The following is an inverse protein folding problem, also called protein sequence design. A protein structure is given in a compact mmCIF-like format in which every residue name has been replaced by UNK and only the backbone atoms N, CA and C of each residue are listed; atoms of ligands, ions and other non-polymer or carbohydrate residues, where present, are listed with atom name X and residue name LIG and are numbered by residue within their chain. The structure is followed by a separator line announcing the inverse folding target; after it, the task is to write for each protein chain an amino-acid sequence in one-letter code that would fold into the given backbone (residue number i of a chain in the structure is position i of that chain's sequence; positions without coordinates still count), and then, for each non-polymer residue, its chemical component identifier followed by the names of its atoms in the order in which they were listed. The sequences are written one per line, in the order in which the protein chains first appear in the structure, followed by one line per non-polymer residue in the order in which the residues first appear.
data_IF_353698436587
#
_entry.id   IF_353698436587
#
_cell.length_a   1.000
_cell.length_b   1.000
_cell.length_c   1.000
_cell.angle_alpha   90.00
_cell.angle_beta   90.00
_cell.angle_gamma   90.00
#
_symmetry.space_group_name_H-M   'P 1'
#
loop_
_entity.id
_entity.type
_entity.pdbx_description
1 polymer ?
#
# COMPACT_ATOMS: atom_id res chain seq x y z
N UNK A 1 -20.58 7.35 1.32
CA UNK A 1 -19.25 7.71 1.19
C UNK A 1 -19.13 8.91 2.11
N UNK A 2 -18.07 8.91 3.88
CA UNK A 2 -18.13 9.91 4.26
C UNK A 2 -16.80 10.89 3.36
N UNK A 3 -17.28 12.22 2.97
CA UNK A 3 -15.83 13.20 2.21
C UNK A 3 -15.48 13.56 3.75
N UNK A 4 -14.62 13.65 3.70
CA UNK A 4 -13.66 14.05 5.23
C UNK A 4 -12.43 14.97 4.61
N UNK A 5 -12.39 16.68 4.86
CA UNK A 5 -12.17 17.17 4.05
C UNK A 5 -10.63 17.89 4.58
N UNK A 6 -9.70 17.64 4.34
CA UNK A 6 -8.07 18.03 3.87
C UNK A 6 -7.26 17.48 4.09
N UNK A 7 -6.37 17.77 3.07
CA UNK A 7 -5.36 16.05 2.70
C UNK A 7 -6.22 15.10 2.37
N UNK A 8 -7.15 15.28 1.19
CA UNK A 8 -8.04 14.13 1.27
C UNK A 8 -7.50 12.90 -0.18
N UNK A 9 -7.46 11.72 0.28
CA UNK A 9 -7.64 10.49 -0.45
C UNK A 9 -8.51 10.01 -0.08
N UNK A 10 -9.22 9.73 -1.31
CA UNK A 10 -10.58 9.29 -1.20
C UNK A 10 -10.24 7.67 -1.59
N UNK A 11 -10.58 6.63 -0.69
CA UNK A 11 -11.01 5.44 -0.49
C UNK A 11 -11.87 4.76 -0.78
N UNK A 12 -11.99 3.63 -1.53
CA UNK A 12 -13.66 2.80 -1.58
C UNK A 12 -13.96 3.31 -2.90
N UNK A 13 -15.29 3.10 -3.54
CA UNK A 13 -16.51 3.50 -4.00
C UNK A 13 -15.85 3.76 -5.72
N UNK A 14 -14.98 2.84 -6.01
CA UNK A 14 -14.61 2.91 -7.49
C UNK A 14 -13.69 3.62 -7.56
N UNK A 15 -12.69 4.54 -6.67
CA UNK A 15 -11.69 5.52 -6.91
C UNK A 15 -10.48 4.63 -6.73
N UNK A 16 -9.71 5.34 -7.57
CA UNK A 16 -8.35 4.72 -7.43
C UNK A 16 -8.06 4.06 -6.91
N UNK A 17 -7.16 3.16 -6.80
CA UNK A 17 -6.42 2.48 -5.51
C UNK A 17 -4.82 3.15 -5.28
N UNK A 18 -5.11 3.15 -3.69
CA UNK A 18 -4.26 4.63 -3.17
C UNK A 18 -2.85 3.35 -2.60
N UNK A 19 -1.34 4.06 -3.50
CA UNK A 19 -0.35 3.57 -2.81
C UNK A 19 -0.28 3.86 -1.31
N UNK A 20 0.16 3.13 0.01
CA UNK A 20 0.47 3.89 1.02
C UNK A 20 1.93 2.92 1.16
N UNK A 21 2.34 3.66 2.27
CA UNK A 21 3.91 2.77 2.63
C UNK A 21 4.25 3.13 4.22
N UNK A 22 5.02 2.86 4.87
CA UNK A 22 5.44 2.87 6.30
C UNK A 22 7.12 3.63 6.64
N UNK A 23 7.12 4.65 7.15
CA UNK A 23 8.25 4.93 7.72
C UNK A 23 8.98 3.62 8.39
N UNK A 24 10.49 3.57 8.42
CA UNK A 24 11.52 2.88 9.20
C UNK A 24 12.28 3.90 10.31
N UNK A 25 11.72 4.83 10.69
CA UNK A 25 12.33 5.75 11.28
C UNK A 25 11.84 5.75 12.65
N UNK A 26 12.48 6.05 13.98
CA UNK A 26 11.43 6.68 15.09
C UNK A 26 10.59 7.58 15.19
N UNK A 27 9.27 7.11 15.03
CA UNK A 27 8.28 8.42 14.72
C UNK A 27 8.54 9.87 15.75
N UNK A 28 8.98 9.56 16.91
CA UNK A 28 9.44 10.43 17.75
C UNK A 28 10.68 11.69 17.58
N UNK A 29 11.46 10.75 16.67
CA UNK A 29 12.68 11.27 15.22
C UNK A 29 11.98 12.23 14.29
N UNK A 30 11.41 13.41 14.54
CA UNK A 30 10.51 14.65 13.77
C UNK A 30 11.48 14.65 12.56
N UNK A 31 12.82 14.50 12.19
CA UNK A 31 13.43 15.33 11.80
C UNK A 31 13.54 14.16 10.65
N UNK A 32 14.30 12.89 11.20
CA UNK A 32 14.59 11.71 9.89
C UNK A 32 13.08 11.29 9.63
N UNK A 33 11.52 11.02 10.29
CA UNK A 33 11.06 10.76 9.47
C UNK A 33 10.03 11.61 8.78
N UNK A 34 10.34 12.99 9.08
CA UNK A 34 9.69 14.09 7.67
C UNK A 34 11.00 13.67 7.01
N UNK A 35 11.78 13.95 6.59
CA UNK A 35 12.65 13.86 5.63
C UNK A 35 12.82 12.55 4.66
N UNK A 36 12.19 11.47 5.66
CA UNK A 36 11.75 10.11 4.79
C UNK A 36 10.13 10.14 4.19
N UNK A 37 9.68 10.57 4.90
CA UNK A 37 8.04 11.28 4.73
C UNK A 37 8.44 11.75 3.16
N UNK A 38 8.97 12.99 3.12
CA UNK A 38 9.17 13.71 1.64
C UNK A 38 9.94 12.92 0.80
N UNK A 39 11.01 12.20 0.85
CA UNK A 39 11.48 11.84 -0.21
C UNK A 39 10.21 10.19 -0.84
N UNK A 40 9.49 9.69 0.57
CA UNK A 40 8.51 8.92 -0.05
C UNK A 40 7.39 9.83 -1.15
N UNK A 41 7.12 11.23 -0.74
CA UNK A 41 5.70 11.57 -1.61
C UNK A 41 6.07 11.84 -2.83
N UNK A 42 7.63 12.11 -2.95
CA UNK A 42 8.58 12.49 -3.90
C UNK A 42 8.45 11.61 -4.95
N UNK A 43 8.26 10.04 -4.59
CA UNK A 43 7.93 8.66 -5.20
C UNK A 43 6.86 8.40 -5.46
N UNK A 44 5.97 9.19 -4.87
CA UNK A 44 4.41 8.66 -4.76
C UNK A 44 3.58 7.97 -4.17
N UNK A 45 4.05 8.15 -2.87
CA UNK A 45 3.67 7.87 -1.72
C UNK A 45 2.27 8.36 -1.53
N UNK A 46 0.50 8.05 -1.66
CA UNK A 46 -0.17 8.92 -1.38
C UNK A 46 -0.73 9.10 0.11
N UNK A 47 -0.80 7.76 1.06
CA UNK A 47 -0.46 7.65 2.26
C UNK A 47 0.82 7.09 2.91
N UNK A 48 0.87 7.74 4.14
CA UNK A 48 2.07 7.73 4.79
C UNK A 48 1.53 7.04 6.14
N UNK A 49 1.95 5.71 6.89
CA UNK A 49 1.95 4.90 7.98
C UNK A 49 3.57 5.13 8.90
N UNK A 50 3.01 5.57 10.27
CA UNK A 50 4.01 5.34 11.03
C UNK A 50 3.79 4.82 12.24
N UNK A 51 4.61 4.11 12.82
CA UNK A 51 4.17 3.60 14.37
C UNK A 51 4.33 4.08 15.77
N UNK A 52 3.39 4.00 16.56
CA UNK A 52 3.17 4.93 17.59
C UNK A 52 3.40 3.81 18.50
N UNK A 53 4.31 3.97 19.39
CA UNK A 53 5.03 2.75 20.25
C UNK A 53 4.47 3.24 21.49
N UNK A 54 4.54 4.40 21.70
CA UNK A 54 4.59 5.38 23.29
C UNK A 54 3.66 6.79 23.32
N UNK A 55 3.55 7.40 23.91
CA UNK A 55 3.14 8.82 24.47
C UNK A 55 3.70 9.84 23.23
N UNK A 56 5.10 9.62 23.77
CA UNK A 56 5.81 10.80 22.51
C UNK A 56 5.96 10.49 21.27
N UNK A 57 5.45 8.95 20.25
CA UNK A 57 5.11 9.05 19.16
C UNK A 57 4.13 9.46 18.75
N UNK A 58 3.03 9.18 19.56
CA UNK A 58 1.37 10.02 19.51
C UNK A 58 2.02 11.58 19.41
N UNK A 59 2.32 12.13 20.25
CA UNK A 59 2.74 14.02 20.00
C UNK A 59 3.44 14.12 19.30
N UNK A 60 4.65 13.41 18.34
CA UNK A 60 5.64 13.85 17.46
C UNK A 60 4.29 14.06 16.13
N UNK A 61 3.08 13.54 15.98
CA UNK A 61 2.37 13.45 15.28
C UNK A 61 1.83 14.79 14.54
N UNK A 62 1.82 15.69 15.58
CA UNK A 62 1.53 16.90 15.27
C UNK A 62 2.22 17.93 14.42
N UNK A 63 3.13 17.88 14.85
CA UNK A 63 4.57 18.25 14.18
C UNK A 63 4.92 17.47 13.16
N UNK A 64 5.41 16.35 12.71
CA UNK A 64 5.01 15.71 11.47
C UNK A 64 4.29 16.09 10.38
N UNK A 65 2.93 15.98 10.83
CA UNK A 65 1.93 16.26 9.86
C UNK A 65 2.01 17.67 9.33
N UNK A 66 2.46 19.40 10.01
CA UNK A 66 2.89 20.01 9.61
C UNK A 66 3.56 20.37 8.74
N UNK A 67 4.57 19.69 8.77
CA UNK A 67 5.89 19.74 7.67
C UNK A 67 5.58 18.31 6.26
N UNK A 68 4.51 17.80 6.52
CA UNK A 68 3.95 16.95 4.99
C UNK A 68 3.32 17.33 4.65
N UNK A 69 2.60 16.73 3.32
CA UNK A 69 1.94 17.13 2.12
C UNK A 69 0.44 16.01 2.23
N UNK A 70 0.75 14.73 2.49
CA UNK A 70 -0.08 13.24 2.60
C UNK A 70 -0.12 13.12 4.14
N UNK A 71 -1.39 12.35 3.63
CA UNK A 71 -1.99 11.74 5.10
C UNK A 71 -1.54 11.21 5.80
N UNK A 72 -1.33 10.92 7.21
CA UNK A 72 -1.20 10.42 7.96
C UNK A 72 -1.90 8.99 9.02
N UNK A 73 -1.01 7.73 9.12
CA UNK A 73 -1.64 7.08 9.84
C UNK A 73 -1.20 6.54 11.06
N UNK A 74 -1.56 6.49 12.09
CA UNK A 74 -0.91 5.53 13.17
C UNK A 74 -1.16 4.02 13.63
N UNK A 75 -0.20 3.70 13.49
CA UNK A 75 0.14 2.06 13.62
C UNK A 75 0.05 2.27 15.14
N UNK A 76 -1.26 1.51 16.23
CA UNK A 76 -1.16 1.35 17.13
C UNK A 76 -1.38 -0.38 17.95
N UNK A 77 -0.54 -0.71 18.23
CA UNK A 77 -0.91 -2.75 18.94
C UNK A 77 -1.47 -2.73 20.10
N UNK A 78 -1.32 -1.87 21.19
CA UNK A 78 -1.72 -2.63 22.63
C UNK A 78 -2.39 -1.53 23.14
N UNK A 79 -1.52 -0.42 23.40
CA UNK A 79 -2.15 1.02 23.95
C UNK A 79 -3.34 1.50 23.73
N UNK A 80 -4.42 1.47 23.81
CA UNK A 80 -5.31 2.64 23.55
C UNK A 80 -5.51 4.12 24.13
N UNK A 81 -4.51 4.16 25.51
CA UNK A 81 -4.04 6.04 25.14
C UNK A 81 -3.26 6.17 23.65
N UNK A 82 -2.67 5.78 23.69
CA UNK A 82 -1.73 6.21 22.62
C UNK A 82 -1.99 6.72 21.64
N UNK A 83 -3.76 5.81 21.25
CA UNK A 83 -4.36 6.08 19.97
C UNK A 83 -5.49 7.20 20.71
N UNK A 84 -5.70 7.81 21.76
CA UNK A 84 -5.88 8.83 21.82
C UNK A 84 -5.33 10.24 21.96
N UNK A 85 -4.18 10.06 22.48
CA UNK A 85 -2.99 10.94 21.95
C UNK A 85 -2.78 11.02 20.57
N UNK A 86 -2.51 9.99 19.88
CA UNK A 86 -2.95 10.29 17.81
C UNK A 86 -3.83 11.06 17.43
N UNK A 87 -5.18 10.71 18.31
CA UNK A 87 -6.46 11.59 17.65
C UNK A 87 -6.13 12.92 18.09
N UNK A 88 -5.76 13.47 19.14
CA UNK A 88 -5.51 14.79 19.62
C UNK A 88 -4.42 15.23 19.00
N UNK A 89 -3.43 14.58 18.31
CA UNK A 89 -2.30 15.06 17.61
C UNK A 89 -2.49 15.66 16.10
N UNK A 90 -3.75 15.10 15.85
CA UNK A 90 -4.88 15.59 14.78
C UNK A 90 -4.06 14.25 13.87
N UNK A 91 -3.94 12.52 13.89
CA UNK A 91 -3.73 12.04 13.16
C UNK A 91 -4.67 11.41 11.98
N UNK A 92 -4.71 11.50 10.32
CA UNK A 92 -6.09 11.02 9.74
C UNK A 92 -6.44 9.71 9.82
N UNK A 93 -5.69 8.85 10.08
CA UNK A 93 -6.39 7.57 10.22
C UNK A 93 -5.73 7.26 11.32
N UNK A 94 -5.95 6.39 12.26
CA UNK A 94 -5.54 5.00 12.81
C UNK A 94 -6.05 3.58 12.56
N UNK A 95 -4.56 2.85 12.79
CA UNK A 95 -4.64 1.58 12.87
C UNK A 95 -4.60 0.39 14.17
N UNK A 96 -5.25 -0.17 14.15
CA UNK A 96 -5.85 -0.61 15.80
C UNK A 96 -6.07 -2.38 15.47
N UNK A 97 -5.68 -3.08 16.00
CA UNK A 97 -6.73 -4.56 16.47
C UNK A 97 -7.24 -4.44 17.36
N UNK A 98 -8.68 -4.10 17.37
CA UNK A 98 -9.28 -4.03 19.05
C UNK A 98 -9.04 -5.38 19.52
N UNK A 99 -8.76 -6.86 19.24
CA UNK A 99 -9.00 -7.82 20.14
C UNK A 99 -7.52 -7.59 20.92
N UNK A 100 -6.27 -6.42 20.48
CA UNK A 100 -5.37 -6.29 21.25
C UNK A 100 -5.31 -5.30 21.81
N UNK A 101 -6.36 -4.79 22.15
CA UNK A 101 -6.69 -3.36 22.88
C UNK A 101 -7.01 -3.18 24.10
N UNK A 102 -7.84 -4.62 24.15
CA UNK A 102 -8.58 -5.09 25.26
C UNK A 102 -9.70 -4.79 25.75
N UNK A 103 -10.53 -4.67 26.61
CA UNK A 103 -12.18 -4.29 27.12
C UNK A 103 -12.75 -2.96 26.11
N UNK A 104 -14.37 -3.82 26.15
CA UNK A 104 -15.15 -2.96 25.31
C UNK A 104 -14.83 -1.40 25.36
N UNK A 105 -15.03 -0.87 26.92
CA UNK A 105 -14.65 0.21 27.18
C UNK A 105 -13.27 1.10 26.97
N UNK A 106 -12.15 0.16 26.63
CA UNK A 106 -10.99 0.84 25.44
C UNK A 106 -11.04 1.47 24.43
N UNK A 107 -11.87 0.00 23.90
CA UNK A 107 -12.20 0.17 22.64
C UNK A 107 -13.31 1.62 22.05
N UNK A 108 -14.21 1.56 22.86
CA UNK A 108 -15.23 2.47 23.34
C UNK A 108 -14.57 4.28 23.22
N UNK A 109 -13.66 4.25 24.05
CA UNK A 109 -12.75 5.37 24.13
C UNK A 109 -12.33 5.95 22.78
N UNK A 110 -11.53 4.89 22.18
CA UNK A 110 -10.76 5.70 21.02
C UNK A 110 -12.39 5.70 20.22
N UNK A 111 -13.22 5.24 20.12
CA UNK A 111 -14.29 5.27 18.92
C UNK A 111 -14.21 6.41 18.91
N UNK A 112 -15.01 6.74 20.30
CA UNK A 112 -15.86 8.14 20.58
C UNK A 112 -14.44 9.48 20.23
N UNK A 113 -13.21 8.88 20.42
CA UNK A 113 -11.95 10.17 19.88
C UNK A 113 -12.03 10.32 18.50
N UNK A 114 -12.35 8.95 17.65
CA UNK A 114 -12.17 8.94 16.65
C UNK A 114 -13.72 9.80 15.79
N UNK A 115 -14.80 9.32 16.46
CA UNK A 115 -16.28 10.07 16.44
C UNK A 115 -16.33 11.52 16.12
N UNK A 116 -15.69 12.28 17.05
CA UNK A 116 -15.51 13.48 17.28
C UNK A 116 -14.17 14.22 16.73
N UNK A 117 -13.54 13.47 16.01
CA UNK A 117 -12.74 14.05 15.19
C UNK A 117 -12.80 13.85 13.88
N UNK A 118 -13.57 13.08 13.28
CA UNK A 118 -13.58 11.79 12.32
C UNK A 118 -12.17 11.48 11.57
N UNK A 119 -12.02 10.71 12.16
CA UNK A 119 -11.01 10.04 12.13
C UNK A 119 -11.41 8.68 11.77
N UNK A 120 -11.20 8.32 10.97
CA UNK A 120 -11.72 6.31 10.44
C UNK A 120 -10.50 5.57 10.85
N UNK A 121 -11.10 4.59 10.96
CA UNK A 121 -10.64 3.39 11.92
C UNK A 121 -9.93 2.21 11.05
N UNK A 122 -8.58 1.61 10.82
CA UNK A 122 -8.82 0.47 9.82
C UNK A 122 -8.21 -1.20 10.90
N UNK A 123 -9.23 -1.45 10.61
CA UNK A 123 -8.56 -2.87 11.39
C UNK A 123 -7.90 -4.02 10.98
N UNK A 124 -7.13 -3.92 11.57
CA UNK A 124 -5.81 -5.24 11.13
C UNK A 124 -6.40 -6.71 11.98
N UNK A 125 -6.65 -7.24 11.26
CA UNK A 125 -6.51 -8.84 11.46
C UNK A 125 -5.11 -9.67 10.86
N UNK A 126 -4.23 -10.34 12.05
CA UNK A 126 -3.47 -11.07 11.72
C UNK A 126 -3.53 -12.60 11.75
N UNK A 127 -2.75 -13.59 10.98
CA UNK A 127 -3.59 -15.17 11.00
C UNK A 127 -2.43 -15.66 12.09
N UNK A 128 -1.19 -14.81 12.85
CA UNK A 128 -1.25 -15.17 14.27
C UNK A 128 -1.45 -14.90 15.47
N UNK A 129 -2.60 -14.19 14.95
CA UNK A 129 -3.22 -13.66 16.37
C UNK A 129 -4.73 -13.71 16.42
N UNK A 130 -5.53 -14.92 15.25
CA UNK A 130 -6.49 -15.16 15.35
C UNK A 130 -7.26 -15.66 16.93
N UNK A 131 -8.55 -15.54 17.26
CA UNK A 131 -9.42 -15.72 18.62
C UNK A 131 -8.93 -17.45 18.04
N UNK A 132 -9.24 -18.06 19.69
CA UNK A 132 -9.06 -19.36 19.88
C UNK A 132 -9.60 -19.83 19.65
N UNK A 133 -10.72 -19.52 19.68
CA UNK A 133 -12.27 -20.68 19.51
C UNK A 133 -11.71 -20.95 18.06
N UNK A 134 -11.72 -19.95 16.88
CA UNK A 134 -11.13 -20.26 15.27
C UNK A 134 -10.58 -20.90 15.19
N UNK A 135 -9.11 -21.06 16.21
CA UNK A 135 -7.92 -21.70 15.64
C UNK A 135 -8.49 -22.80 16.04
N UNK A 136 -9.46 -23.52 17.81
CA UNK A 136 -9.32 -24.75 17.72
C UNK A 136 -10.77 -25.15 17.07
N UNK A 137 -11.45 -24.46 16.24
CA UNK A 137 -12.22 -24.74 15.17
C UNK A 137 -12.02 -25.69 13.68
N UNK A 138 -10.92 -24.46 13.55
CA UNK A 138 -10.28 -24.82 11.92
C UNK A 138 -8.94 -25.51 12.20
N UNK A 139 -7.80 -25.61 13.47
CA UNK A 139 -7.26 -26.42 13.42
C UNK A 139 -5.53 -25.84 12.93
N UNK A 140 -6.22 -24.44 12.25
CA UNK A 140 -5.12 -23.39 11.32
C UNK A 140 -5.62 -22.57 10.87
N UNK A 141 -4.85 -21.33 10.80
CA UNK A 141 -5.56 -20.17 10.11
C UNK A 141 -6.06 -20.68 8.93
N UNK A 142 -7.28 -20.44 8.32
CA UNK A 142 -8.38 -20.38 7.10
C UNK A 142 -8.24 -18.81 6.38
N UNK A 143 -9.08 -18.89 5.49
CA UNK A 143 -9.80 -17.73 4.86
C UNK A 143 -10.86 -17.42 5.63
N UNK A 144 -11.89 -18.35 5.49
CA UNK A 144 -13.17 -17.83 6.39
C UNK A 144 -12.92 -17.52 8.16
N UNK A 145 -11.76 -18.35 8.77
CA UNK A 145 -11.23 -17.86 10.06
C UNK A 145 -11.17 -16.32 9.80
N UNK A 146 -9.99 -16.17 9.12
CA UNK A 146 -9.54 -14.70 9.24
C UNK A 146 -10.76 -13.87 8.96
N UNK A 147 -12.10 -14.28 7.84
CA UNK A 147 -12.80 -13.04 7.73
C UNK A 147 -13.34 -13.25 8.95
N UNK A 148 -13.87 -13.86 9.33
CA UNK A 148 -14.69 -13.95 10.51
C UNK A 148 -14.29 -13.47 12.01
N UNK A 149 -12.83 -13.29 12.28
CA UNK A 149 -12.09 -12.44 13.03
C UNK A 149 -12.39 -11.30 12.24
N UNK A 150 -12.03 -10.42 10.85
CA UNK A 150 -12.42 -9.46 10.91
C UNK A 150 -14.18 -8.90 10.99
N UNK A 151 -14.73 -9.49 10.69
CA UNK A 151 -16.01 -9.13 10.99
C UNK A 151 -16.79 -9.18 12.22
N UNK A 152 -16.03 -10.23 13.43
CA UNK A 152 -16.29 -9.74 14.87
C UNK A 152 -15.69 -8.20 15.54
N UNK A 153 -14.76 -7.90 14.72
CA UNK A 153 -13.91 -6.48 14.83
C UNK A 153 -14.66 -5.51 14.49
N UNK A 154 -15.28 -5.82 13.18
CA UNK A 154 -16.37 -4.43 12.36
C UNK A 154 -17.62 -4.55 13.25
N UNK A 155 -18.23 -5.43 13.48
CA UNK A 155 -19.42 -6.02 14.56
C UNK A 155 -18.57 -4.78 15.81
N UNK A 156 -18.01 -5.12 16.44
CA UNK A 156 -17.55 -4.49 17.48
C UNK A 156 -17.71 -2.69 16.96
N UNK A 157 -17.29 -2.19 16.24
CA UNK A 157 -17.44 -0.80 16.09
C UNK A 157 -18.77 -0.29 15.74
N UNK A 158 -19.40 -1.11 14.46
CA UNK A 158 -20.65 -1.23 14.44
C UNK A 158 -21.87 -1.08 15.32
N UNK A 159 -21.26 -2.07 16.49
CA UNK A 159 -22.13 -1.82 17.81
C UNK A 159 -22.04 -0.45 18.54
N UNK A 160 -21.03 0.42 18.04
CA UNK A 160 -20.50 1.61 18.65
C UNK A 160 -20.84 2.63 17.75
N UNK A 161 -21.57 2.65 17.09
CA UNK A 161 -22.58 3.18 16.01
C UNK A 161 -21.34 3.74 15.22
N UNK A 162 -20.35 3.35 14.95
CA UNK A 162 -18.91 3.38 14.16
C UNK A 162 -18.95 2.70 12.64
N UNK A 163 -18.85 3.39 11.05
CA UNK A 163 -18.92 2.53 9.91
C UNK A 163 -17.86 3.61 9.16
N UNK A 164 -16.93 4.33 9.75
CA UNK A 164 -15.74 4.62 9.12
C UNK A 164 -14.30 3.85 9.18
N UNK A 165 -14.80 2.58 8.77
CA UNK A 165 -14.01 1.36 8.42
C UNK A 165 -13.10 1.20 7.55
N UNK A 166 -11.99 0.59 7.65
CA UNK A 166 -11.38 0.05 6.67
C UNK A 166 -10.97 -1.49 6.96
N UNK A 167 -10.46 -2.64 5.98
CA UNK A 167 -9.84 -3.80 7.11
C UNK A 167 -8.48 -3.93 6.13
N UNK A 168 -8.01 -4.45 7.02
CA UNK A 168 -6.97 -5.52 6.18
C UNK A 168 -6.75 -6.57 6.80
N UNK A 169 -6.17 -8.45 5.93
CA UNK A 169 -5.82 -8.97 6.55
C UNK A 169 -4.16 -9.51 6.37
N UNK A 170 -3.52 -9.71 7.15
CA UNK A 170 -2.22 -9.98 7.24
C UNK A 170 -2.18 -11.53 7.42
N UNK A 171 -1.71 -12.53 6.26
CA UNK A 171 -1.45 -13.90 6.09
C UNK A 171 0.06 -14.61 6.42
N UNK A 172 0.36 -15.55 6.76
CA UNK A 172 1.30 -15.96 6.89
C UNK A 172 1.52 -16.69 5.51
N UNK A 173 0.68 -16.54 4.59
CA UNK A 173 1.47 -17.56 3.24
C UNK A 173 0.63 -16.53 2.19
N UNK A 174 1.19 -16.78 0.97
CA UNK A 174 0.81 -15.64 -0.33
C UNK A 174 -0.55 -16.45 -0.45
N UNK A 175 -0.95 -17.72 -0.58
CA UNK A 175 -2.39 -18.36 -0.66
C UNK A 175 -3.27 -17.75 0.13
N UNK A 176 -2.77 -18.03 1.41
CA UNK A 176 -4.27 -17.52 2.51
C UNK A 176 -4.07 -16.49 2.59
N UNK A 177 -3.08 -15.41 1.79
CA UNK A 177 -3.63 -13.86 1.54
C UNK A 177 -4.72 -13.66 0.31
N UNK A 178 -4.07 -14.31 -0.70
CA UNK A 178 -5.11 -13.98 -1.82
C UNK A 178 -6.78 -14.61 -1.31
N UNK A 179 -7.00 -16.06 -0.78
CA UNK A 179 -7.56 -16.35 -0.83
C UNK A 179 -8.80 -15.61 0.53
N UNK A 180 -8.20 -15.16 1.60
CA UNK A 180 -8.31 -14.32 2.81
C UNK A 180 -9.35 -12.86 1.97
N UNK A 181 -8.80 -12.64 1.06
CA UNK A 181 -8.98 -10.86 0.70
C UNK A 181 -10.17 -11.44 -0.52
N UNK A 182 -9.99 -12.19 -1.12
CA UNK A 182 -10.99 -12.63 -2.08
C UNK A 182 -12.50 -13.26 -1.52
N UNK A 183 -12.31 -13.82 -0.07
CA UNK A 183 -13.13 -13.78 0.63
C UNK A 183 -13.84 -12.64 1.62
N UNK A 184 -13.47 -12.43 1.70
CA UNK A 184 -13.52 -10.93 2.13
C UNK A 184 -14.52 -10.39 1.71
N UNK A 185 -14.16 -10.19 0.17
CA UNK A 185 -14.43 -8.78 -1.12
C UNK A 185 -16.03 -9.41 -1.34
N UNK A 186 -16.49 -10.40 -1.26
CA UNK A 186 -17.78 -11.29 -1.19
C UNK A 186 -18.57 -11.20 -0.10
N UNK A 187 -17.80 -10.63 1.24
CA UNK A 187 -18.65 -10.94 2.16
C UNK A 187 -18.61 -9.27 3.13
N UNK A 188 -17.89 -8.24 2.76
CA UNK A 188 -17.37 -7.28 3.29
C UNK A 188 -17.65 -5.91 2.59
N UNK A 189 -18.55 -4.98 2.86
CA UNK A 189 -18.85 -3.90 2.26
C UNK A 189 -17.59 -2.65 3.10
N UNK A 190 -16.70 -2.77 3.37
CA UNK A 190 -15.66 -2.14 3.81
C UNK A 190 -14.47 -1.67 3.07
N UNK A 191 -14.18 -0.92 2.40
CA UNK A 191 -12.35 -0.47 1.90
C UNK A 191 -11.55 -1.73 2.39
N UNK A 192 -10.92 -2.31 1.64
CA UNK A 192 -9.96 -2.92 1.77
C UNK A 192 -8.53 -2.61 1.37
N UNK A 193 -7.64 -2.54 2.49
CA UNK A 193 -6.28 -2.81 2.47
C UNK A 193 -5.35 -3.80 2.27
N UNK A 194 -4.87 -3.98 0.74
CA UNK A 194 -3.68 -4.90 0.25
C UNK A 194 -2.77 -4.92 0.98
N UNK A 195 -1.72 -6.06 1.32
CA UNK A 195 -0.24 -5.98 1.67
C UNK A 195 -0.24 -7.65 1.99
N UNK A 196 0.80 -7.81 0.78
CA UNK A 196 1.45 -9.13 1.37
C UNK A 196 2.65 -9.51 2.69
N UNK A 197 2.66 -9.76 3.22
CA UNK A 197 3.39 -9.74 4.63
C UNK A 197 4.34 -10.80 4.30
N UNK A 198 5.36 -10.86 4.96
CA UNK A 198 6.46 -11.60 5.02
C UNK A 198 7.05 -11.77 3.66
N UNK A 199 7.01 -10.39 2.80
CA UNK A 199 7.37 -11.03 1.26
C UNK A 199 9.10 -11.15 1.05
N UNK A 200 9.63 -10.52 1.60
CA UNK A 200 11.10 -11.25 1.81
C UNK A 200 11.73 -10.45 1.67
N UNK A 201 13.29 -10.19 0.61
CA UNK A 201 14.23 -9.16 0.19
C UNK A 201 13.29 -8.59 -0.66
N UNK A 202 14.25 -7.67 -1.23
CA UNK A 202 13.87 -6.32 -2.64
C UNK A 202 13.46 -7.79 -3.86
N UNK A 203 14.25 -8.53 -4.08
CA UNK A 203 13.58 -9.53 -5.54
C UNK A 203 13.01 -10.68 -5.17
N UNK A 204 12.67 -11.00 -3.66
CA UNK A 204 11.54 -12.09 -3.54
C UNK A 204 10.35 -11.64 -3.10
N UNK A 205 10.44 -10.12 -2.27
CA UNK A 205 9.26 -9.25 -2.15
C UNK A 205 8.71 -9.06 -2.97
N UNK A 206 9.12 -8.46 -4.07
CA UNK A 206 9.10 -7.93 -4.96
C UNK A 206 8.09 -9.06 -6.17
N UNK A 207 8.83 -9.90 -6.20
CA UNK A 207 7.65 -11.77 -6.67
C UNK A 207 6.65 -11.85 -5.88
N UNK A 208 6.83 -11.74 -5.09
CA UNK A 208 5.80 -12.42 -3.98
C UNK A 208 4.32 -11.67 -3.86
N UNK A 209 4.93 -9.72 -3.81
CA UNK A 209 3.75 -8.85 -3.88
C UNK A 209 3.04 -8.76 -5.14
N UNK A 210 3.92 -8.45 -6.07
CA UNK A 210 3.57 -8.76 -7.70
C UNK A 210 2.41 -9.77 -8.03
N UNK A 211 2.84 -11.15 -7.34
CA UNK A 211 1.52 -12.35 -7.61
C UNK A 211 0.21 -12.10 -6.83
N UNK A 212 0.71 -11.40 -5.51
CA UNK A 212 -0.62 -11.81 -4.62
C UNK A 212 -1.21 -10.17 -4.96
N UNK A 213 -0.82 -9.47 -4.85
CA UNK A 213 -1.49 -7.89 -5.23
C UNK A 213 -2.34 -7.90 -6.69
N UNK A 214 -1.19 -8.48 -7.59
CA UNK A 214 -1.83 -8.10 -9.05
C UNK A 214 -2.98 -9.42 -9.23
N UNK A 215 -2.80 -10.65 -8.84
CA UNK A 215 -4.12 -11.41 -8.55
C UNK A 215 -5.62 -10.76 -8.14
N UNK A 216 -5.23 -9.92 -6.83
CA UNK A 216 -6.68 -9.22 -5.70
C UNK A 216 -6.55 -8.19 -7.11
N UNK A 217 -6.35 -6.80 -7.54
CA UNK A 217 -6.13 -6.33 -8.05
C UNK A 217 -6.70 -6.10 -9.57
N UNK A 218 -6.58 -7.24 -10.16
CA UNK A 218 -7.29 -7.58 -11.55
C UNK A 218 -8.34 -8.39 -11.38
N UNK A 219 -9.18 -8.59 -10.09
CA UNK A 219 -9.94 -8.90 -10.05
C UNK A 219 -10.82 -7.88 -9.20
N UNK A 220 -10.19 -6.89 -9.73
CA UNK A 220 -10.92 -5.48 -8.92
C UNK A 220 -11.05 -5.21 -7.57
N UNK A 221 -10.46 -6.45 -6.54
CA UNK A 221 -10.55 -5.80 -4.88
C UNK A 221 -9.16 -5.26 -4.27
N UNK A 222 -9.46 -4.32 -3.88
CA UNK A 222 -8.41 -3.35 -3.08
C UNK A 222 -8.08 -2.14 -3.29
N UNK A 223 -8.52 -1.21 -2.07
CA UNK A 223 -8.76 0.16 -2.29
C UNK A 223 -7.80 0.96 -2.10
N UNK A 224 -7.19 0.70 -1.25
CA UNK A 224 -5.62 0.85 -0.93
C UNK A 224 -4.36 -0.28 -1.13
N UNK A 225 -3.05 -0.21 -1.07
CA UNK A 225 -2.29 -0.98 -1.22
C UNK A 225 -1.01 -0.98 -0.93
N UNK A 226 -0.25 -1.78 -0.06
CA UNK A 226 1.56 -2.01 0.60
C UNK A 226 2.00 -2.27 -0.03
N UNK A 227 3.32 -2.52 -0.54
CA UNK A 227 4.30 -3.60 -0.93
C UNK A 227 5.00 -3.24 0.30
N UNK A 228 5.34 -4.80 1.16
CA UNK A 228 6.46 -4.98 1.89
C UNK A 228 7.80 -5.48 1.66
N UNK A 229 8.79 -4.64 1.80
CA UNK A 229 10.51 -5.01 1.28
C UNK A 229 11.30 -5.18 2.44
N UNK A 230 11.71 -5.71 3.09
CA UNK A 230 13.27 -5.88 3.40
C UNK A 230 14.55 -4.82 2.81
N UNK A 231 13.80 -3.57 2.20
CA UNK A 231 14.52 -2.57 1.49
C UNK A 231 14.77 -1.40 2.21
N UNK A 232 14.97 -0.19 1.08
CA UNK A 232 14.36 1.13 1.45
C UNK A 232 13.25 1.65 0.71
N UNK A 233 12.05 2.22 1.71
CA UNK A 233 10.70 2.43 1.99
C UNK A 233 10.77 2.95 -0.04
N UNK A 234 11.50 3.42 -0.17
CA UNK A 234 11.38 4.33 -1.70
C UNK A 234 11.04 3.33 -2.78
N UNK A 235 11.51 1.79 -2.29
CA UNK A 235 11.29 0.68 -3.80
C UNK A 235 10.25 0.81 -3.21
N UNK A 236 9.55 0.37 -2.00
CA UNK A 236 8.11 -0.40 -2.22
C UNK A 236 7.21 0.53 -2.71
N UNK A 237 7.28 1.86 -3.18
CA UNK A 237 6.85 2.75 -4.41
C UNK A 237 6.50 2.49 -5.61
N UNK A 238 8.03 2.48 -6.33
CA UNK A 238 8.33 1.93 -7.49
C UNK A 238 7.93 0.87 -7.77
N UNK A 239 7.86 -0.38 -6.43
CA UNK A 239 7.31 -1.92 -6.98
C UNK A 239 5.93 -1.45 -6.81
N UNK A 240 5.29 -0.61 -6.65
CA UNK A 240 3.36 -0.92 -6.32
C UNK A 240 2.70 0.28 -7.73
N UNK A 241 3.84 1.23 -7.97
CA UNK A 241 3.21 1.57 -9.42
C UNK A 241 3.59 0.59 -10.41
N UNK A 242 4.17 -0.09 -10.58
CA UNK A 242 4.50 -1.06 -11.62
C UNK A 242 3.76 -2.32 -10.98
N UNK A 243 3.18 -2.71 -10.28
CA UNK A 243 2.11 -3.79 -9.87
C UNK A 243 0.46 -2.94 -10.78
N UNK A 244 0.37 -1.67 -9.97
CA UNK A 244 -0.63 -0.75 -10.79
C UNK A 244 -0.78 -0.96 -12.08
N UNK A 245 0.51 -0.01 -12.85
CA UNK A 245 0.89 -0.01 -14.22
C UNK A 245 0.20 -1.49 -15.27
N UNK A 246 0.88 -2.76 -14.57
CA UNK A 246 0.40 -4.16 -14.95
C UNK A 246 -1.13 -4.39 -15.04
N UNK A 247 -1.43 -3.77 -14.15
CA UNK A 247 -2.97 -4.24 -13.86
C UNK A 247 -3.72 -2.97 -14.51
N UNK A 248 -3.48 -2.71 -14.77
CA UNK A 248 -4.03 -0.74 -15.70
C UNK A 248 -4.85 -0.11 -14.86
N UNK A 249 -4.03 0.04 -13.66
CA UNK A 249 -4.74 0.82 -12.77
C UNK A 249 -4.18 2.23 -12.19
N UNK A 250 -2.72 2.37 -13.23
CA UNK A 250 -2.51 3.91 -12.95
C UNK A 250 -1.97 4.03 -14.65
N UNK A 251 -2.99 5.11 -14.72
CA UNK A 251 -3.29 5.46 -15.99
C UNK A 251 -2.14 6.74 -16.51
N UNK A 252 -1.59 7.38 -15.84
CA UNK A 252 -0.66 8.26 -16.39
C UNK A 252 0.97 8.25 -15.87
N UNK A 253 1.28 7.22 -16.35
CA UNK A 253 2.47 6.30 -16.01
C UNK A 253 3.29 6.28 -17.40
N UNK A 254 4.70 6.49 -17.59
CA UNK A 254 5.06 5.85 -18.94
C UNK A 254 5.64 4.07 -18.58
N UNK A 255 5.77 3.36 -19.68
CA UNK A 255 6.10 2.36 -20.31
C UNK A 255 6.88 2.15 -20.70
N UNK A 256 7.96 1.29 -20.33
CA UNK A 256 9.58 1.23 -21.18
C UNK A 256 9.08 -0.15 -21.44
N UNK A 257 9.86 -0.53 -22.72
CA UNK A 257 9.92 -1.53 -23.30
C UNK A 257 11.02 -1.87 -23.82
N UNK A 258 11.69 -2.52 -22.80
CA UNK A 258 13.00 -3.30 -23.14
C UNK A 258 13.09 -4.83 -23.81
N UNK A 259 14.13 -4.66 -25.14
CA UNK A 259 14.48 -5.82 -25.64
C UNK A 259 15.20 -6.73 -24.55
N UNK A 260 14.90 -8.11 -24.36
CA UNK A 260 15.72 -8.45 -24.01
C UNK A 260 16.84 -9.77 -23.52
N UNK A 261 17.53 -8.79 -24.82
CA UNK A 261 18.98 -9.26 -25.29
C UNK A 261 18.71 -10.45 -25.73
N UNK A 262 19.46 -10.87 -26.75
CA UNK A 262 20.49 -12.04 -27.06
C UNK A 262 21.04 -12.00 -28.10
N UNK A 263 21.53 -13.30 -29.07
CA UNK A 263 22.65 -12.84 -30.18
C UNK A 263 22.66 -12.10 -31.13
N UNK A 264 21.46 -11.39 -31.61
CA UNK A 264 21.16 -10.28 -32.56
C UNK A 264 21.58 -9.25 -32.03
N UNK A 265 21.89 -8.77 -30.11
CA UNK A 265 22.01 -7.92 -30.16
C UNK A 265 23.13 -6.56 -30.99
N UNK A 266 23.34 -5.36 -31.10
CA UNK A 266 24.13 -4.79 -31.82
C UNK A 266 24.73 -3.65 -31.23
N UNK A 267 24.37 -3.66 -29.97
CA UNK A 267 25.08 -2.62 -28.66
C UNK A 267 24.80 -2.98 -27.32
N UNK A 268 25.65 -2.45 -26.42
CA UNK A 268 25.23 -2.20 -24.88
C UNK A 268 23.70 -1.62 -24.55
N UNK A 269 22.95 -2.59 -24.62
CA UNK A 269 21.34 -1.85 -24.69
C UNK A 269 21.00 -1.57 -22.90
N UNK A 270 21.57 -2.58 -21.74
CA UNK A 270 20.86 -2.80 -20.37
C UNK A 270 21.61 -1.64 -19.81
N UNK A 271 22.51 -0.75 -20.11
CA UNK A 271 22.83 0.63 -19.11
C UNK A 271 22.00 1.66 -20.29
N UNK A 272 21.34 1.65 -21.18
CA UNK A 272 20.80 2.35 -21.83
C UNK A 272 19.64 2.36 -21.18
N UNK A 273 18.91 1.29 -21.40
CA UNK A 273 17.58 0.81 -20.76
C UNK A 273 17.52 1.34 -19.41
N UNK A 274 18.33 1.17 -18.67
CA UNK A 274 18.70 1.71 -17.19
C UNK A 274 18.35 3.07 -17.10
N UNK A 275 19.03 3.84 -17.85
CA UNK A 275 19.13 5.15 -17.79
C UNK A 275 17.72 6.06 -18.38
N UNK A 276 17.21 5.59 -19.47
CA UNK A 276 15.90 5.64 -19.79
C UNK A 276 14.47 5.27 -18.86
N UNK A 277 14.89 4.17 -18.16
CA UNK A 277 13.70 3.67 -17.09
C UNK A 277 14.03 4.64 -16.00
N UNK A 278 15.19 5.10 -15.23
CA UNK A 278 15.24 6.46 -14.41
C UNK A 278 14.67 7.44 -14.96
N UNK A 279 15.31 8.34 -16.24
CA UNK A 279 14.30 9.48 -16.76
C UNK A 279 12.95 9.12 -16.81
N UNK A 280 12.07 7.92 -17.35
CA UNK A 280 10.87 7.97 -17.60
C UNK A 280 9.90 7.95 -15.70
N UNK A 281 10.73 8.21 -14.93
CA UNK A 281 9.98 8.01 -13.52
C UNK A 281 9.95 9.33 -13.03
N UNK A 282 10.73 10.45 -14.46
CA UNK A 282 10.47 11.57 -14.26
C UNK A 282 9.09 12.45 -14.92
N UNK A 283 8.39 11.98 -15.74
CA UNK A 283 7.13 11.68 -16.44
C UNK A 283 6.12 10.98 -16.03
N UNK A 284 5.28 12.15 -16.14
CA UNK A 284 3.86 12.04 -15.82
C UNK A 284 2.82 12.10 -16.91
N UNK A 285 2.99 11.58 -17.97
CA UNK A 285 2.62 11.21 -19.03
C UNK A 285 1.90 9.97 -19.45
N UNK A 286 1.03 9.35 -19.99
CA UNK A 286 0.91 7.81 -20.65
C UNK A 286 1.75 7.45 -21.87
N UNK A 287 2.82 7.76 -22.00
CA UNK A 287 4.04 7.53 -23.01
C UNK A 287 4.10 5.74 -22.95
N UNK A 288 4.64 5.53 -24.44
CA UNK A 288 5.26 4.34 -24.07
C UNK A 288 6.51 4.48 -25.25
N UNK A 289 7.83 4.09 -24.27
CA UNK A 289 8.97 4.27 -25.00
C UNK A 289 9.88 2.80 -25.27
N UNK A 290 9.99 2.42 -26.17
CA UNK A 290 10.61 0.96 -26.74
C UNK A 290 12.20 1.30 -27.20
N UNK A 291 13.32 0.78 -25.95
CA UNK A 291 14.53 -0.05 -26.43
C UNK A 291 14.85 -1.28 -27.01
N UNK A 292 15.31 -0.83 -28.22
CA UNK A 292 15.42 -2.25 -29.46
C UNK A 292 16.93 -2.55 -29.33
N UNK A 293 17.31 -3.46 -29.16
CA UNK A 293 18.68 -3.68 -29.45
C UNK A 293 19.28 -4.74 -31.14
N UNK A 294 18.60 -4.38 -31.81
CA UNK A 294 18.70 -5.40 -33.40
C UNK A 294 17.57 -4.53 -34.48
N UNK A 295 17.65 -4.89 -35.69
CA UNK A 295 17.14 -4.18 -36.74
C UNK A 295 15.85 -5.71 -36.66
N UNK A 296 15.43 -6.25 -36.06
CA UNK A 296 14.22 -6.94 -36.26
C UNK A 296 13.49 -6.94 -35.37
N UNK A 297 13.91 -6.80 -34.06
CA UNK A 297 12.57 -5.94 -33.28
C UNK A 297 12.31 -4.35 -33.21
N UNK A 298 13.39 -3.87 -33.70
CA UNK A 298 13.26 -1.76 -33.57
C UNK A 298 11.79 -1.83 -34.58
N UNK A 299 11.98 -2.41 -36.17
CA UNK A 299 10.98 -1.75 -36.70
C UNK A 299 9.48 -2.15 -36.18
N UNK A 300 9.60 -3.21 -35.42
CA UNK A 300 8.06 -3.83 -34.65
C UNK A 300 7.79 -2.84 -33.69
N UNK A 301 8.62 -2.55 -32.99
CA UNK A 301 8.26 -1.44 -31.68
C UNK A 301 7.54 -0.49 -32.25
N UNK A 302 7.33 0.02 -33.49
CA UNK A 302 6.56 1.48 -33.88
C UNK A 302 5.56 1.35 -33.83
N UNK A 303 4.71 0.06 -33.63
CA UNK A 303 3.44 0.19 -34.17
C UNK A 303 2.90 0.00 -32.27
N UNK A 304 3.24 0.09 -31.49
CA UNK A 304 2.78 0.10 -30.03
C UNK A 304 3.90 1.21 -29.25
N UNK A 305 4.38 1.92 -30.02
CA UNK A 305 5.35 3.34 -29.60
C UNK A 305 4.32 4.67 -29.75
N UNK A 306 4.46 5.93 -28.93
CA UNK A 306 4.20 6.78 -29.52
C UNK A 306 5.09 7.91 -30.20
N UNK A 307 6.23 7.94 -29.59
CA UNK A 307 6.90 8.69 -30.65
C UNK A 307 8.28 7.89 -31.11
N UNK A 308 8.55 7.84 -32.46
CA UNK A 308 10.15 7.45 -33.11
C UNK A 308 11.24 7.96 -32.91
N UNK A 309 12.20 8.05 -32.49
CA UNK A 309 13.39 8.55 -32.67
C UNK A 309 14.05 8.54 -33.82
N UNK A 310 14.46 9.11 -34.34
CA UNK A 310 14.94 8.75 -35.89
C UNK A 310 16.84 8.28 -36.16
N UNK A 311 16.48 6.93 -36.05
CA UNK A 311 18.09 6.69 -36.44
C UNK A 311 18.95 7.64 -37.42
N UNK A 312 20.01 7.93 -37.02
CA UNK A 312 20.40 8.88 -37.99
C UNK A 312 21.35 8.15 -38.36
N UNK A 313 21.04 7.46 -39.72
CA UNK A 313 22.06 7.37 -40.92
C UNK A 313 23.26 5.80 -41.00
N UNK A 314 22.48 5.38 -40.35
CA UNK A 314 22.94 3.36 -40.25
C UNK A 314 22.64 2.88 -41.24
N UNK A 315 21.57 3.28 -42.41
CA UNK A 315 21.01 2.43 -43.59
C UNK A 315 21.52 3.28 -44.85
N UNK A 316 22.74 3.65 -45.11
CA UNK A 316 23.06 4.20 -46.33
C UNK A 316 24.34 3.25 -46.77
#
# INVERSE_FOLDING_TARGET
ASDVYKRQVQIGGQNKVVIQSMTNTKTKDVKSTVEQILKLEEAGCEIIRVACLDEEDAKAIKEIKSKIHIPIVSDIHFDYRIALEAAKAGVDKIRINPGNIGSVDRVKAVVDACKERKIPIRIGVNSGSLPKDILQRDGKPTAKGMVEAGLRHIKILEDLDFYDIALSLKASSLDLCIESYKEAANTINYPLHLGVTHAGTEFSGTVSSSIGLGILLREGIGDTMRVSLSADPVKEIKVAKEILKDCNLYKNAPTLIACPTCGRIQYDLIPIANEIEEFLQTIKAPITVAVMGCGVNGPNAVSYTHLRAHETGAYL
#
